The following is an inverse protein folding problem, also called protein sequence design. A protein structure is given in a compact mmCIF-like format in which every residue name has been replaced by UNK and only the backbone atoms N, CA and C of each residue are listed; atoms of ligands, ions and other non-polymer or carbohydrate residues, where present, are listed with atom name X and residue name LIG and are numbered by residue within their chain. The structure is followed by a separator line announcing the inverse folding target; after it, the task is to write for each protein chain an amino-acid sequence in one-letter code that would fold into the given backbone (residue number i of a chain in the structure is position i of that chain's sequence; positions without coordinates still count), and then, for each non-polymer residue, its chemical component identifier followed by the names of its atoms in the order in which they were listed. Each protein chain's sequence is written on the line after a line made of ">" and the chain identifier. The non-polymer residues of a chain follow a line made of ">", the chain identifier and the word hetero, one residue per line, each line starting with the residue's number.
data_IF_261786176560
#
_entry.id   IF_261786176560
#
_cell.length_a   1.000
_cell.length_b   1.000
_cell.length_c   1.000
_cell.angle_alpha   90.00
_cell.angle_beta   90.00
_cell.angle_gamma   90.00
#
_symmetry.space_group_name_H-M   'P 1'
#
loop_
_entity.id
_entity.type
_entity.pdbx_description
1 polymer ?
#
# COMPACT_ATOMS: atom_id res chain seq x y z
N UNK A 1 -20.76 5.67 -0.58
CA UNK A 1 -20.10 5.30 -1.95
C UNK A 1 -20.85 3.93 -2.45
N UNK A 2 -21.73 2.93 -2.01
CA UNK A 2 -22.08 2.28 -2.80
C UNK A 2 -23.37 2.47 -2.69
N UNK A 3 -24.22 3.49 -2.12
CA UNK A 3 -25.94 3.79 -2.27
C UNK A 3 -27.02 3.01 -2.05
N UNK A 4 -26.51 2.17 -0.59
CA UNK A 4 -27.28 0.93 -0.27
C UNK A 4 -27.15 -0.26 -1.11
N UNK A 5 -26.37 0.18 -2.25
CA UNK A 5 -25.94 -1.32 -3.31
C UNK A 5 -24.69 -2.18 -2.73
N UNK A 6 -24.87 -3.17 -2.45
CA UNK A 6 -23.35 -4.34 -2.34
C UNK A 6 -22.64 -4.77 -3.10
N UNK A 7 -23.36 -4.46 -4.36
CA UNK A 7 -22.24 -5.10 -5.88
C UNK A 7 -21.69 -3.46 -6.48
N UNK A 8 -22.34 -1.93 -5.98
CA UNK A 8 -21.47 -0.84 -6.32
C UNK A 8 -20.36 -0.75 -5.06
N UNK A 9 -20.39 -0.90 -3.70
CA UNK A 9 -20.16 -1.03 -2.72
C UNK A 9 -17.88 -1.83 -3.03
N UNK A 10 -18.51 -3.28 -3.36
CA UNK A 10 -17.53 -3.89 -3.51
C UNK A 10 -16.17 -3.42 -4.41
N UNK A 11 -16.58 -3.13 -5.30
CA UNK A 11 -15.43 -2.64 -6.12
C UNK A 11 -15.16 -0.94 -5.59
N UNK A 12 -15.80 -0.44 -5.41
CA UNK A 12 -15.56 0.98 -4.59
C UNK A 12 -14.35 1.08 -3.36
N UNK A 13 -14.92 -0.17 -2.83
CA UNK A 13 -14.03 -0.57 -1.51
C UNK A 13 -12.80 -0.79 -2.49
N UNK A 14 -12.58 -1.97 -2.72
CA UNK A 14 -11.14 -2.21 -3.66
C UNK A 14 -10.70 -1.60 -4.60
N UNK A 15 -11.14 -0.19 -5.05
CA UNK A 15 -10.45 1.06 -5.41
C UNK A 15 -10.01 1.60 -4.70
N UNK A 16 -10.64 2.42 -3.75
CA UNK A 16 -10.71 2.98 -2.24
C UNK A 16 -9.12 2.21 -1.65
N UNK A 17 -9.39 0.93 -1.64
CA UNK A 17 -8.12 0.25 -0.92
C UNK A 17 -6.75 0.22 -2.20
N UNK A 18 -6.79 0.38 -3.40
CA UNK A 18 -5.50 0.28 -4.64
C UNK A 18 -5.38 1.85 -4.12
N UNK A 19 -6.32 3.25 -4.40
CA UNK A 19 -5.70 4.01 -4.20
C UNK A 19 -4.84 4.63 -2.90
N UNK A 20 -5.82 4.11 -1.34
CA UNK A 20 -4.57 4.35 -0.26
C UNK A 20 -3.60 3.63 -0.48
N UNK A 21 -3.07 2.31 -0.72
CA UNK A 21 -1.74 1.30 -1.27
C UNK A 21 -1.02 2.08 -2.49
N UNK A 22 -1.84 2.97 -3.54
CA UNK A 22 -0.48 3.63 -3.91
C UNK A 22 0.50 4.19 -3.63
N UNK A 23 -0.25 5.06 -2.88
CA UNK A 23 0.01 6.30 -1.61
C UNK A 23 1.19 5.72 -0.75
N UNK A 24 0.74 4.67 0.69
CA UNK A 24 1.42 4.30 1.45
C UNK A 24 2.37 3.19 1.28
N UNK A 25 2.51 2.75 2.26
CA UNK A 25 3.38 1.36 2.47
C UNK A 25 2.68 0.26 2.38
N UNK A 26 2.68 -0.50 1.79
CA UNK A 26 1.63 -1.85 1.89
C UNK A 26 1.18 -2.38 3.19
N UNK A 27 1.98 -2.26 4.07
CA UNK A 27 1.63 -2.52 5.62
C UNK A 27 0.86 -1.47 6.29
N UNK A 28 1.40 -0.20 5.94
CA UNK A 28 0.76 0.79 6.34
C UNK A 28 -0.73 0.81 5.65
N UNK A 29 -1.24 0.58 4.46
CA UNK A 29 -2.05 0.78 3.87
C UNK A 29 -2.73 -0.52 4.42
N UNK A 30 -2.47 -1.52 4.76
CA UNK A 30 -3.44 -2.99 5.14
C UNK A 30 -3.34 -2.49 6.97
N UNK A 31 -2.80 -1.93 8.04
CA UNK A 31 -2.94 -1.76 9.25
C UNK A 31 -4.00 -0.22 9.34
N UNK A 32 -3.92 0.81 7.92
CA UNK A 32 -5.83 1.09 8.17
C UNK A 32 -6.76 1.00 7.64
N UNK A 33 -6.90 0.59 6.39
CA UNK A 33 -7.66 -0.16 5.64
C UNK A 33 -7.97 -1.23 6.26
N UNK A 34 -7.90 -2.04 7.26
CA UNK A 34 -8.32 -3.19 8.00
C UNK A 34 -9.18 -2.79 8.89
N UNK A 35 -9.08 -1.80 10.23
CA UNK A 35 -10.11 -1.87 10.92
C UNK A 35 -11.13 -0.57 10.80
N UNK A 36 -10.93 0.16 9.15
CA UNK A 36 -11.87 1.13 8.70
C UNK A 36 -12.56 0.09 7.87
N UNK A 37 -12.55 -0.93 7.03
CA UNK A 37 -13.47 -1.97 6.91
C UNK A 37 -14.05 -3.00 7.63
N UNK A 38 -13.38 -3.19 8.45
CA UNK A 38 -14.04 -3.94 9.67
C UNK A 38 -15.36 -3.21 10.28
N UNK A 39 -15.03 -1.90 10.47
CA UNK A 39 -16.30 -1.08 11.31
C UNK A 39 -16.79 -0.39 9.87
N UNK A 40 -17.29 -0.40 8.59
CA UNK A 40 -17.84 -0.11 7.85
C UNK A 40 -19.14 -1.66 8.09
N UNK A 41 -18.22 -2.57 8.09
CA UNK A 41 -18.94 -4.01 8.03
C UNK A 41 -19.76 -4.41 8.54
N UNK A 42 -19.46 -4.07 10.10
CA UNK A 42 -20.10 -3.94 11.01
C UNK A 42 -21.32 -3.12 11.72
N UNK A 43 -21.14 -2.06 10.91
CA UNK A 43 -22.54 -0.97 11.17
C UNK A 43 -23.12 -1.29 10.11
N UNK A 44 -22.60 -2.02 9.08
CA UNK A 44 -23.76 -2.14 7.65
C UNK A 44 -24.54 -3.87 8.14
N UNK A 45 -24.06 -4.33 9.30
CA UNK A 45 -24.63 -5.69 9.71
C UNK A 45 -24.81 -6.84 8.55
N UNK A 46 -23.28 -6.89 7.57
CA UNK A 46 -23.06 -7.77 6.84
C UNK A 46 -22.86 -8.64 7.73
N UNK A 47 -23.45 -9.92 7.06
CA UNK A 47 -22.69 -11.66 7.28
C UNK A 47 -21.45 -12.14 7.29
N UNK A 48 -21.18 -13.02 8.04
CA UNK A 48 -19.79 -13.30 8.15
C UNK A 48 -19.22 -13.37 6.73
N UNK A 49 -19.65 -14.65 5.87
CA UNK A 49 -18.92 -14.93 4.18
C UNK A 49 -18.99 -13.26 3.93
N UNK A 50 -19.97 -12.36 3.89
CA UNK A 50 -19.98 -11.20 3.23
C UNK A 50 -18.68 -9.93 3.59
N UNK A 51 -18.45 -10.36 4.88
CA UNK A 51 -17.52 -9.70 6.03
C UNK A 51 -16.23 -10.40 5.27
N UNK A 52 -15.84 -11.42 5.23
CA UNK A 52 -14.70 -11.79 4.84
C UNK A 52 -14.52 -12.03 3.33
N UNK A 53 -15.28 -12.02 2.67
CA UNK A 53 -14.94 -11.62 1.22
C UNK A 53 -14.56 -10.16 1.21
N UNK A 54 -15.50 -9.28 1.56
CA UNK A 54 -15.04 -7.68 1.81
C UNK A 54 -13.15 -7.76 2.59
N UNK A 55 -13.36 -8.29 3.21
CA UNK A 55 -12.08 -8.07 4.04
C UNK A 55 -10.70 -8.93 3.00
N UNK A 56 -10.77 -9.93 2.48
CA UNK A 56 -9.73 -10.68 1.56
C UNK A 56 -9.45 -9.83 0.56
N UNK A 57 -10.87 -9.21 0.02
CA UNK A 57 -10.65 -7.96 -1.05
C UNK A 57 -9.68 -7.27 -0.61
N UNK A 58 -9.78 -6.44 0.67
CA UNK A 58 -9.06 -5.20 1.33
C UNK A 58 -7.43 -5.85 1.23
N UNK A 59 -6.94 -7.13 2.07
CA UNK A 59 -5.82 -7.37 1.76
C UNK A 59 -5.30 -7.87 0.64
N UNK A 60 -5.63 -8.61 -0.57
CA UNK A 60 -5.28 -8.64 -1.78
C UNK A 60 -4.99 -7.68 -2.42
N UNK A 61 -5.93 -6.46 -2.96
CA UNK A 61 -5.77 -5.28 -3.18
C UNK A 61 -4.67 -3.91 -2.14
N UNK A 62 -4.72 -4.58 -1.12
CA UNK A 62 -3.54 -3.90 -0.49
C UNK A 62 -2.04 -4.02 -0.88
N UNK A 63 -1.83 -5.41 -0.99
CA UNK A 63 -1.10 -5.94 -1.87
C UNK A 63 -0.29 -5.99 -3.42
N UNK A 64 -1.35 -6.09 -3.97
CA UNK A 64 -1.49 -6.10 -5.28
C UNK A 64 -1.36 -4.14 -5.90
N UNK A 65 -2.18 -3.26 -5.31
CA UNK A 65 -2.19 -1.88 -5.74
C UNK A 65 -0.80 -1.54 -5.10
N UNK A 66 0.10 -1.68 -4.69
CA UNK A 66 1.17 -0.97 -3.76
C UNK A 66 2.47 -1.25 -4.71
N UNK A 67 2.24 -1.30 -6.17
CA UNK A 67 3.50 -1.26 -6.91
C UNK A 67 3.65 0.07 -7.56
N UNK A 68 2.96 1.38 -7.90
CA UNK A 68 3.55 2.38 -8.36
C UNK A 68 4.10 3.20 -8.04
N UNK A 69 4.69 3.37 -7.02
CA UNK A 69 5.62 4.27 -6.38
C UNK A 69 6.69 3.43 -5.37
N UNK A 70 7.81 4.24 -5.60
CA UNK A 70 9.09 3.28 -4.45
C UNK A 70 8.31 3.40 -3.24
N UNK A 71 7.58 4.29 -2.62
CA UNK A 71 7.38 4.42 -1.39
C UNK A 71 6.33 3.93 -1.07
N UNK A 72 5.61 3.21 -2.13
CA UNK A 72 4.25 2.35 -1.66
C UNK A 72 4.59 1.02 -1.29
N UNK A 73 5.93 0.23 -1.39
CA UNK A 73 6.36 -1.24 -0.56
C UNK A 73 7.74 -1.11 -0.18
N UNK A 74 8.25 -1.54 0.82
CA UNK A 74 9.98 -2.01 1.08
C UNK A 74 10.88 -2.52 -0.15
N UNK A 75 10.01 -3.52 -0.85
CA UNK A 75 10.87 -3.83 -1.74
C UNK A 75 10.94 -3.20 -3.15
N UNK A 76 10.00 -2.26 -3.27
CA UNK A 76 10.06 -1.00 -4.29
C UNK A 76 11.21 -0.75 -3.99
N UNK A 77 11.57 -0.23 -2.58
CA UNK A 77 12.34 0.84 -2.47
C UNK A 77 13.48 0.02 -2.39
N UNK A 78 13.99 -0.87 -2.40
CA UNK A 78 15.36 -1.87 -2.06
C UNK A 78 15.35 -2.00 -3.62
N UNK A 79 14.46 -2.13 -4.56
CA UNK A 79 14.80 -2.79 -6.25
C UNK A 79 15.24 -1.74 -6.85
N UNK A 80 14.85 -0.30 -6.38
CA UNK A 80 14.68 1.09 -6.95
C UNK A 80 16.15 1.09 -6.36
N UNK A 81 16.68 1.17 -5.38
CA UNK A 81 18.36 1.52 -4.70
C UNK A 81 19.31 0.96 -5.40
N UNK A 82 18.91 -0.59 -5.69
CA UNK A 82 19.93 -1.60 -6.05
C UNK A 82 20.10 -1.29 -7.48
N UNK A 83 19.22 -0.78 -7.64
CA UNK A 83 18.93 -0.82 -9.53
C UNK A 83 19.16 0.90 -10.61
N UNK A 84 19.37 1.59 -9.08
CA UNK A 84 19.48 3.05 -9.16
C UNK A 84 18.70 3.37 -10.34
N UNK A 85 17.83 3.30 -10.03
CA UNK A 85 15.89 3.31 -10.62
C UNK A 85 15.61 4.82 -9.87
N UNK A 86 15.30 5.60 -10.70
CA UNK A 86 14.71 7.48 -10.41
C UNK A 86 13.41 6.67 -10.06
N UNK A 87 12.89 8.10 -9.10
CA UNK A 87 11.43 7.97 -8.44
C UNK A 87 10.46 8.18 -9.76
N UNK A 88 10.99 8.79 -11.15
CA UNK A 88 9.89 9.18 -11.94
C UNK A 88 9.85 8.02 -12.92
N UNK A 89 11.00 7.77 -13.12
CA UNK A 89 11.59 6.21 -14.22
C UNK A 89 10.49 5.35 -13.57
N UNK A 90 10.83 5.11 -12.28
CA UNK A 90 9.92 3.87 -11.94
C UNK A 90 8.30 4.27 -11.83
N UNK A 91 7.95 5.09 -11.37
CA UNK A 91 6.19 5.38 -11.52
C UNK A 91 6.09 5.10 -13.18
N UNK A 92 6.52 5.90 -14.25
CA UNK A 92 6.67 5.67 -15.40
C UNK A 92 6.01 4.29 -15.89
N UNK A 93 7.10 3.37 -15.20
CA UNK A 93 6.63 2.12 -15.91
C UNK A 93 5.53 0.84 -14.90
N UNK A 94 5.56 1.59 -13.45
CA UNK A 94 4.92 0.88 -12.70
C UNK A 94 3.46 0.97 -12.54
N UNK A 95 3.37 2.65 -12.83
CA UNK A 95 2.23 2.93 -12.71
C UNK A 95 0.95 2.58 -13.86
N UNK A 96 1.18 2.25 -14.69
CA UNK A 96 0.38 1.27 -15.80
C UNK A 96 0.23 -0.33 -15.51
N UNK A 97 1.46 -1.24 -14.97
CA UNK A 97 1.55 -1.79 -14.52
C UNK A 97 0.21 -2.44 -13.65
N UNK A 98 0.27 -1.79 -12.24
CA UNK A 98 -0.65 -0.98 -11.17
C UNK A 98 -2.19 -1.11 -11.94
N UNK A 99 -2.44 -0.25 -12.72
CA UNK A 99 -3.45 -0.16 -13.43
C UNK A 99 -3.84 -1.82 -13.92
N UNK A 100 -3.49 -2.47 -14.56
CA UNK A 100 -3.15 -3.96 -15.26
C UNK A 100 -3.67 -4.91 -14.43
N UNK A 101 -2.58 -4.99 -12.88
CA UNK A 101 -2.82 -5.94 -11.76
C UNK A 101 -3.82 -5.05 -11.54
N UNK A 102 -4.51 -4.33 -10.63
CA UNK A 102 -5.31 -3.69 -10.15
C UNK A 102 -6.72 -4.21 -10.74
N UNK A 103 -6.94 -3.86 -11.92
CA UNK A 103 -8.02 -4.33 -12.65
C UNK A 103 -8.26 -6.48 -12.70
N UNK A 104 -7.15 -6.79 -12.88
CA UNK A 104 -7.14 -8.22 -12.96
C UNK A 104 -7.40 -8.75 -11.42
N UNK A 105 -6.66 -8.46 -10.56
CA UNK A 105 -7.56 -8.27 -8.59
C UNK A 105 -8.65 -8.37 -8.81
N UNK A 106 -9.22 -7.10 -9.35
CA UNK A 106 -10.78 -6.86 -9.15
C UNK A 106 -11.55 -8.21 -10.06
N UNK A 107 -11.00 -8.13 -10.69
CA UNK A 107 -11.66 -8.85 -11.77
C UNK A 107 -12.18 -10.95 -11.26
N UNK A 108 -10.72 -11.26 -11.01
CA UNK A 108 -10.70 -12.30 -10.00
C UNK A 108 -11.54 -12.27 -8.53
N UNK A 109 -11.56 -11.42 -7.81
CA UNK A 109 -12.17 -11.47 -6.62
C UNK A 109 -13.63 -11.10 -6.91
N UNK A 110 -14.28 -10.69 -8.13
CA UNK A 110 -15.34 -10.35 -8.05
C UNK A 110 -16.02 -11.49 -9.03
N UNK A 111 -15.07 -12.77 -9.44
CA UNK A 111 -15.65 -14.06 -10.09
C UNK A 111 -15.93 -14.94 -8.86
N UNK A 112 -14.71 -14.60 -7.58
CA UNK A 112 -14.91 -15.63 -6.72
C UNK A 112 -15.99 -15.20 -6.01
N UNK A 113 -16.10 -13.83 -5.39
CA UNK A 113 -16.50 -13.28 -4.14
C UNK A 113 -18.32 -12.95 -4.59
N UNK A 114 -18.39 -13.01 -6.14
CA UNK A 114 -19.59 -11.83 -6.52
C UNK A 114 -20.93 -11.98 -5.99
N UNK A 115 -21.07 -13.90 -5.43
CA UNK A 115 -22.33 -14.26 -4.83
C UNK A 115 -22.20 -14.24 -3.70
N UNK A 116 -21.56 -13.82 -2.63
CA UNK A 116 -21.19 -13.55 -1.62
C UNK A 116 -21.59 -12.21 -0.94
N UNK A 117 -21.42 -11.23 -1.81
CA UNK A 117 -21.93 -9.49 -1.53
C UNK A 117 -23.47 -9.65 -1.61
N UNK A 118 -23.70 -8.91 -0.36
CA UNK A 118 -25.24 -8.36 -0.46
C UNK A 118 -25.80 -7.74 -1.75
N UNK A 119 -27.01 -7.67 -2.17
CA UNK A 119 -27.54 -7.04 -3.29
C UNK A 119 -27.38 -5.71 -2.44
N UNK A 120 -28.38 -5.65 -1.17
CA UNK A 120 -28.56 -4.50 -0.68
C UNK A 120 -28.64 -4.68 0.53
N UNK A 121 -27.90 -3.05 1.57
CA UNK A 121 -27.75 -2.97 2.69
C UNK A 121 -28.29 -1.74 3.01
N UNK A 122 -28.76 -1.25 4.51
CA UNK A 122 -29.63 -0.24 5.05
C UNK A 122 -28.39 0.95 4.85
N UNK A 123 -28.90 2.11 4.73
CA UNK A 123 -27.94 3.22 4.75
C UNK A 123 -28.84 4.44 5.69
N UNK A 124 -29.58 3.77 6.26
CA UNK A 124 -30.51 4.75 7.24
C UNK A 124 -29.72 4.90 8.77
N UNK A 125 -28.69 4.75 9.32
CA UNK A 125 -28.35 4.82 10.81
C UNK A 125 -26.70 5.12 10.48
N UNK A 126 -26.61 5.68 9.05
CA UNK A 126 -24.67 5.84 8.60
C UNK A 126 -24.49 7.40 9.44
N UNK A 127 -23.18 7.37 10.49
CA UNK A 127 -22.98 8.98 10.76
C UNK A 127 -22.37 10.07 9.37
N UNK A 128 -22.78 10.92 9.67
CA UNK A 128 -22.83 11.81 8.28
C UNK A 128 -21.00 11.80 8.41
N UNK A 129 -20.18 11.66 7.06
CA UNK A 129 -18.89 11.45 6.45
C UNK A 129 -18.42 12.55 7.64
N UNK A 130 -18.48 14.37 7.74
CA UNK A 130 -17.91 14.84 8.65
C UNK A 130 -17.79 14.44 10.02
N UNK A 131 -18.32 14.00 10.60
CA UNK A 131 -18.05 13.74 11.90
C UNK A 131 -17.16 12.41 12.07
N UNK A 132 -16.74 12.03 10.97
CA UNK A 132 -15.28 11.32 11.13
C UNK A 132 -14.15 12.17 11.19
N UNK A 133 -14.35 13.53 10.78
CA UNK A 133 -13.03 14.11 11.01
C UNK A 133 -12.54 15.01 12.21
N UNK A 134 -11.89 14.40 13.07
CA UNK A 134 -11.75 14.81 14.30
C UNK A 134 -10.47 15.85 14.23
N UNK A 135 -9.80 16.62 13.46
CA UNK A 135 -9.06 17.88 13.36
C UNK A 135 -9.12 18.49 11.73
N UNK A 136 -9.54 18.97 11.49
CA UNK A 136 -9.94 19.70 10.48
C UNK A 136 -8.62 20.15 9.70
N UNK A 137 -7.92 20.83 10.42
CA UNK A 137 -6.62 21.72 10.25
C UNK A 137 -5.36 20.53 9.51
N UNK A 138 -5.32 19.13 10.08
CA UNK A 138 -4.90 18.56 10.08
C UNK A 138 -5.51 17.71 8.44
N UNK A 139 -6.50 17.27 8.55
CA UNK A 139 -7.09 16.86 7.45
C UNK A 139 -6.68 17.67 6.23
N UNK A 140 -6.94 19.13 6.54
CA UNK A 140 -7.18 19.44 4.77
C UNK A 140 -5.34 19.77 4.95
N UNK A 141 -4.77 19.88 5.64
CA UNK A 141 -3.12 20.11 5.63
C UNK A 141 -2.42 18.62 4.80
N UNK A 142 -2.83 17.53 5.31
CA UNK A 142 -2.29 16.02 4.89
C UNK A 142 -2.25 16.02 2.76
N UNK A 143 -3.53 16.61 2.64
CA UNK A 143 -3.34 16.40 1.00
C UNK A 143 -3.01 17.41 0.27
N UNK A 144 -2.02 18.61 0.68
CA UNK A 144 -1.51 19.66 0.19
C UNK A 144 0.02 18.84 0.52
N UNK A 145 0.57 18.19 1.38
CA UNK A 145 1.58 18.14 2.24
C UNK A 145 1.36 16.75 1.31
N UNK A 146 1.10 15.63 0.92
CA UNK A 146 1.31 14.74 -0.01
C UNK A 146 1.17 14.87 -1.30
N UNK A 147 0.23 16.01 -2.04
CA UNK A 147 1.34 16.44 -3.10
C UNK A 147 2.25 17.13 -3.17
N UNK A 148 2.86 17.45 -1.80
CA UNK A 148 4.20 18.55 -1.87
C UNK A 148 5.30 17.11 -1.91
N UNK A 149 5.02 16.05 -0.90
CA UNK A 149 5.66 15.08 -0.78
C UNK A 149 6.14 14.18 -2.33
N UNK A 150 4.93 14.44 -3.40
CA UNK A 150 5.16 13.51 -4.31
C UNK A 150 6.08 14.07 -5.58
N UNK A 151 6.52 15.78 -5.35
CA UNK A 151 6.78 16.57 -6.06
C UNK A 151 8.47 16.57 -5.58
N UNK A 152 8.38 16.75 -4.43
CA UNK A 152 9.58 16.64 -3.57
C UNK A 152 11.03 15.38 -4.01
N UNK A 153 10.35 14.16 -4.05
CA UNK A 153 10.53 13.28 -4.18
C UNK A 153 11.10 13.20 -5.71
N UNK A 154 10.48 13.51 -6.90
CA UNK A 154 11.03 13.63 -8.09
C UNK A 154 11.92 14.93 -8.32
N UNK A 155 11.76 15.50 -7.48
CA UNK A 155 12.49 17.05 -7.64
C UNK A 155 13.80 16.99 -7.23
N UNK A 156 14.13 16.25 -6.01
CA UNK A 156 15.18 16.03 -4.93
C UNK A 156 15.98 14.39 -5.73
N UNK A 157 14.94 13.77 -6.56
CA UNK A 157 15.67 13.24 -7.03
C UNK A 157 17.41 12.78 -7.48
N UNK A 158 17.10 13.80 -8.75
CA UNK A 158 18.38 14.44 -9.15
C UNK A 158 19.83 15.26 -8.56
N UNK A 159 19.19 15.65 -7.22
CA UNK A 159 20.30 16.03 -6.09
C UNK A 159 20.58 14.86 -4.99
N UNK A 160 20.42 13.60 -5.46
CA UNK A 160 20.42 12.39 -4.55
C UNK A 160 20.19 12.76 -3.29
N UNK A 161 19.02 13.43 -2.99
CA UNK A 161 18.79 13.23 -1.31
C UNK A 161 17.86 12.05 -0.94
N UNK A 162 18.31 11.20 -0.18
CA UNK A 162 17.82 10.25 0.38
C UNK A 162 16.25 10.44 0.97
N UNK A 163 15.19 9.67 -0.21
CA UNK A 163 13.55 9.50 0.63
C UNK A 163 13.34 9.90 1.78
N UNK A 164 14.02 9.13 3.01
CA UNK A 164 14.04 9.53 4.45
C UNK A 164 13.76 10.61 4.77
N UNK A 165 14.82 11.32 3.89
CA UNK A 165 14.99 13.24 4.66
C UNK A 165 14.05 13.83 4.10
N UNK A 166 13.47 13.45 2.81
CA UNK A 166 12.26 14.11 2.63
C UNK A 166 10.79 14.15 3.07
N UNK A 167 10.65 12.45 3.48
CA UNK A 167 9.67 11.77 3.80
C UNK A 167 9.97 12.56 5.20
N UNK A 168 10.82 12.53 6.15
CA UNK A 168 10.87 12.82 7.80
C UNK A 168 10.68 14.51 7.67
N UNK A 169 11.36 15.10 6.93
CA UNK A 169 11.00 16.86 6.72
C UNK A 169 9.09 16.98 6.50
N UNK A 170 8.42 15.89 5.54
CA UNK A 170 6.88 15.98 5.65
C UNK A 170 6.55 15.60 7.15
N UNK A 171 6.93 14.52 7.32
CA UNK A 171 6.54 13.69 8.85
C UNK A 171 6.91 14.68 10.03
N UNK A 172 7.66 15.58 10.29
CA UNK A 172 7.89 16.85 11.27
C UNK A 172 7.08 18.21 10.67
N UNK A 173 6.93 18.19 9.37
CA UNK A 173 5.78 19.51 9.20
C UNK A 173 4.51 19.14 9.50
N UNK A 174 4.03 17.93 9.33
CA UNK A 174 2.82 17.29 9.86
C UNK A 174 2.33 17.50 11.07
N UNK A 175 3.67 16.95 12.00
CA UNK A 175 3.33 17.24 13.63
C UNK A 175 3.44 18.16 14.00
N UNK A 176 4.49 19.12 13.36
CA UNK A 176 4.59 20.91 14.00
C UNK A 176 2.50 21.33 13.67
N UNK A 177 1.59 20.75 12.22
CA UNK A 177 0.70 21.40 12.60
C UNK A 177 -0.04 20.47 13.29
N UNK A 178 -0.25 19.23 13.97
CA UNK A 178 -1.18 18.57 14.29
C UNK A 178 -0.69 18.63 15.77
N UNK A 179 0.75 19.49 16.68
CA UNK A 179 1.50 19.63 17.70
C UNK A 179 1.01 20.97 17.79
N UNK A 180 0.51 22.40 16.75
CA UNK A 180 0.41 23.51 16.59
C UNK A 180 1.83 24.17 17.42
N UNK A 181 2.31 23.59 17.34
CA UNK A 181 4.08 24.26 17.65
C UNK A 181 4.12 26.01 17.27
N UNK A 182 3.28 26.01 16.63
CA UNK A 182 3.19 27.49 16.81
C UNK A 182 2.22 28.26 17.89
N UNK A 183 1.62 27.64 18.36
CA UNK A 183 0.63 27.99 19.42
C UNK A 183 1.09 27.29 21.15
N UNK A 184 2.10 26.54 21.29
CA UNK A 184 2.67 26.18 22.02
C UNK A 184 1.75 24.98 22.54
N UNK A 185 1.24 24.35 21.55
CA UNK A 185 0.41 23.26 21.71
C UNK A 185 -1.63 23.73 22.19
N UNK A 186 -1.48 24.88 22.57
CA UNK A 186 -2.70 24.97 22.63
C UNK A 186 -3.70 24.70 21.25
N UNK A 187 -4.82 24.04 22.05
CA UNK A 187 -6.09 23.37 20.92
C UNK A 187 -5.42 21.92 20.21
N UNK A 188 -4.52 21.41 20.52
CA UNK A 188 -4.01 20.36 19.54
C UNK A 188 -5.08 19.69 19.74
N UNK A 189 -5.96 18.78 18.76
CA UNK A 189 -6.80 17.70 18.98
C UNK A 189 -6.01 16.82 19.21
N UNK A 190 -4.76 16.12 18.10
CA UNK A 190 -4.16 15.12 17.97
C UNK A 190 -3.05 15.46 18.89
N UNK A 191 -2.49 13.92 19.64
CA UNK A 191 -1.56 13.73 20.43
C UNK A 191 -0.52 13.26 19.57
N UNK A 192 0.27 13.89 19.18
CA UNK A 192 2.09 13.68 18.63
C UNK A 192 2.59 12.73 19.62
N UNK A 193 2.94 12.77 20.63
CA UNK A 193 3.08 11.96 21.31
C UNK A 193 2.97 10.34 21.22
N UNK A 194 1.37 10.45 21.11
CA UNK A 194 1.01 9.15 21.67
C UNK A 194 1.05 8.14 19.90
N UNK A 195 0.80 9.09 18.59
CA UNK A 195 1.15 8.68 17.26
C UNK A 195 2.27 8.21 17.41
N UNK A 196 3.38 8.73 18.07
CA UNK A 196 4.87 8.40 17.87
C UNK A 196 5.06 7.33 18.35
N UNK A 197 4.49 7.10 19.14
CA UNK A 197 4.41 5.73 20.41
C UNK A 197 3.65 4.55 19.77
N UNK A 198 2.66 4.63 18.77
CA UNK A 198 1.36 3.97 18.57
C UNK A 198 1.92 3.60 17.09
N UNK A 199 2.95 4.28 16.35
CA UNK A 199 2.92 4.09 15.37
C UNK A 199 4.21 2.66 15.42
N UNK A 200 4.15 1.76 14.32
CA UNK A 200 4.59 0.34 13.61
C UNK A 200 5.67 0.09 13.56
N UNK A 201 6.67 0.41 14.53
CA UNK A 201 8.10 0.32 14.98
C UNK A 201 8.52 -0.98 14.43
N UNK A 202 8.01 -1.79 14.43
CA UNK A 202 7.88 -3.66 14.37
C UNK A 202 8.47 -3.17 12.39
N UNK A 203 7.80 -2.88 11.75
CA UNK A 203 8.05 -2.53 10.53
C UNK A 203 9.47 -2.60 10.24
N UNK A 204 10.41 -1.55 10.82
CA UNK A 204 11.55 -1.22 11.01
C UNK A 204 12.37 -2.05 10.98
N UNK A 205 12.16 -3.25 12.55
CA UNK A 205 12.96 -4.29 12.70
C UNK A 205 12.69 -5.27 11.60
N UNK A 206 11.49 -5.47 11.15
CA UNK A 206 11.27 -6.48 10.11
C UNK A 206 11.98 -6.25 8.71
N UNK A 207 11.93 -5.33 8.45
CA UNK A 207 12.77 -4.79 6.92
C UNK A 207 14.11 -5.05 7.49
N UNK A 208 15.02 -4.58 8.48
CA UNK A 208 16.36 -5.12 9.22
C UNK A 208 16.26 -6.48 9.31
N UNK A 209 15.38 -7.76 9.81
CA UNK A 209 15.58 -8.66 9.71
C UNK A 209 15.62 -9.40 8.16
N UNK A 210 14.47 -8.85 7.52
CA UNK A 210 14.24 -9.42 5.82
C UNK A 210 15.89 -9.00 5.27
N UNK A 211 15.77 -7.92 5.34
CA UNK A 211 17.79 -7.54 4.39
C UNK A 211 18.60 -8.49 4.83
N UNK A 212 18.79 -8.92 6.08
CA UNK A 212 19.57 -10.38 6.80
C UNK A 212 18.93 -11.69 6.21
N UNK A 213 18.03 -12.10 5.93
CA UNK A 213 17.79 -12.92 5.39
C UNK A 213 17.83 -12.95 4.08
N UNK A 214 17.62 -12.11 2.76
CA UNK A 214 17.95 -12.41 1.43
C UNK A 214 19.50 -12.12 1.29
N UNK A 215 20.44 -11.41 2.13
CA UNK A 215 21.44 -11.57 1.87
C UNK A 215 22.21 -12.75 2.21
N UNK A 216 22.11 -13.26 3.39
CA UNK A 216 22.13 -14.79 4.15
C UNK A 216 21.65 -15.77 2.68
N UNK A 217 20.80 -15.63 2.54
CA UNK A 217 20.12 -17.07 1.37
C UNK A 217 21.10 -16.69 0.01
N UNK A 218 21.43 -15.51 -0.14
CA UNK A 218 22.06 -14.82 -1.21
C UNK A 218 23.71 -15.64 -0.99
N UNK A 219 24.05 -15.72 -0.47
CA UNK A 219 25.33 -15.66 0.29
C UNK A 219 25.54 -17.84 -0.08
N UNK A 220 24.07 -18.45 0.69
CA UNK A 220 24.09 -19.41 0.87
C UNK A 220 23.96 -19.92 -0.81
N UNK A 221 23.85 -19.38 -1.92
CA UNK A 221 23.87 -19.88 -3.38
C UNK A 221 22.10 -19.95 -3.95
N UNK A 222 21.30 -19.50 -3.00
CA UNK A 222 20.15 -19.60 -3.52
C UNK A 222 19.74 -18.72 -4.84
N UNK A 223 20.41 -16.95 -5.12
CA UNK A 223 20.69 -16.39 -5.94
C UNK A 223 21.35 -17.28 -7.38
N UNK A 224 21.79 -18.03 -6.89
CA UNK A 224 22.48 -18.91 -8.04
C UNK A 224 21.94 -19.86 -9.23
N UNK A 225 20.80 -20.24 -8.13
CA UNK A 225 19.64 -21.51 -8.74
C UNK A 225 18.70 -20.41 -9.35
N UNK A 226 18.65 -19.54 -9.01
CA UNK A 226 17.47 -18.17 -9.58
C UNK A 226 18.11 -18.23 -10.69
N UNK A 227 19.32 -17.59 -10.61
CA UNK A 227 19.86 -17.33 -12.21
C UNK A 227 19.89 -18.26 -13.20
N UNK A 228 20.46 -19.42 -12.77
CA UNK A 228 20.16 -20.53 -13.63
C UNK A 228 18.83 -21.16 -14.76
N UNK A 229 18.00 -20.51 -13.80
CA UNK A 229 16.09 -20.68 -14.27
C UNK A 229 16.03 -19.67 -15.30
N UNK A 230 16.73 -18.36 -14.89
CA UNK A 230 16.08 -17.38 -15.88
C UNK A 230 16.84 -17.55 -16.95
N UNK A 231 18.35 -17.60 -16.90
CA UNK A 231 18.90 -18.02 -17.76
C UNK A 231 18.53 -18.75 -18.86
N UNK A 232 18.03 -20.10 -18.16
CA UNK A 232 17.64 -20.91 -19.41
C UNK A 232 16.07 -20.52 -19.83
N UNK A 233 15.36 -19.34 -19.46
CA UNK A 233 14.01 -19.12 -19.86
C UNK A 233 14.24 -18.18 -20.74
N UNK A 234 15.67 -17.49 -20.51
CA UNK A 234 15.80 -16.46 -21.64
C UNK A 234 16.32 -16.66 -22.85
N UNK A 235 16.56 -18.22 -23.24
CA UNK A 235 17.07 -18.86 -24.11
C UNK A 235 15.89 -19.65 -24.86
N UNK A 236 14.60 -19.31 -24.40
CA UNK A 236 13.64 -20.08 -25.34
C UNK A 236 12.73 -19.19 -25.86
N UNK A 237 13.10 -17.51 -25.77
CA UNK A 237 12.52 -16.67 -26.34
C UNK A 237 11.87 -15.51 -25.66
N UNK A 238 11.23 -14.34 -26.05
CA UNK A 238 10.86 -13.31 -24.63
C UNK A 238 9.84 -13.43 -24.39
N UNK A 239 8.59 -13.96 -25.19
CA UNK A 239 7.17 -14.04 -24.53
C UNK A 239 7.62 -15.71 -23.33
N UNK A 240 8.19 -16.61 -23.56
CA UNK A 240 8.09 -17.62 -22.21
C UNK A 240 9.89 -17.22 -21.25
N UNK A 241 10.44 -15.97 -21.37
CA UNK A 241 11.21 -15.63 -20.70
C UNK A 241 10.32 -14.59 -20.02
N UNK A 242 9.24 -13.89 -20.25
CA UNK A 242 8.59 -12.84 -19.75
C UNK A 242 7.40 -13.62 -18.84
N UNK A 243 6.55 -14.65 -19.54
CA UNK A 243 5.62 -15.10 -18.52
C UNK A 243 6.06 -16.18 -17.75
N UNK A 244 7.22 -16.52 -17.96
CA UNK A 244 7.73 -17.62 -17.25
C UNK A 244 8.68 -17.27 -16.37
N UNK A 245 9.19 -16.35 -16.10
CA UNK A 245 9.80 -15.09 -14.71
C UNK A 245 9.00 -14.74 -14.56
N UNK A 246 7.55 -14.17 -14.62
CA UNK A 246 6.40 -13.93 -14.06
C UNK A 246 5.87 -15.11 -13.38
N UNK A 247 5.77 -16.12 -13.73
CA UNK A 247 5.08 -17.55 -12.74
C UNK A 247 6.10 -17.89 -11.92
N UNK A 248 7.13 -17.66 -12.28
CA UNK A 248 8.62 -18.08 -11.32
C UNK A 248 8.28 -17.58 -10.20
N UNK A 249 8.52 -15.56 -10.16
CA UNK A 249 8.41 -15.18 -8.78
C UNK A 249 7.18 -15.03 -8.21
N UNK A 250 5.92 -15.09 -8.71
CA UNK A 250 4.36 -15.66 -7.96
C UNK A 250 4.47 -16.68 -7.58
N UNK A 251 5.27 -17.91 -7.52
CA UNK A 251 5.31 -19.36 -6.91
C UNK A 251 6.32 -18.87 -5.58
N UNK A 252 7.50 -18.05 -5.97
CA UNK A 252 8.20 -17.89 -4.88
C UNK A 252 7.93 -16.79 -3.86
N UNK A 253 7.61 -15.66 -4.34
CA UNK A 253 6.82 -14.98 -3.51
C UNK A 253 5.19 -15.76 -2.76
N UNK A 254 4.81 -16.55 -3.28
CA UNK A 254 3.49 -17.47 -2.35
C UNK A 254 3.97 -17.91 -1.35
N UNK A 255 5.82 -19.08 -1.41
CA UNK A 255 5.90 -19.80 -0.53
C UNK A 255 6.79 -18.79 0.68
N UNK A 256 7.90 -17.54 -0.23
CA UNK A 256 8.49 -16.54 0.52
C UNK A 256 7.73 -15.21 0.53
N UNK A 257 7.74 -14.49 1.62
CA UNK A 257 6.87 -13.28 2.38
C UNK A 257 7.47 -12.47 1.24
N UNK A 258 6.34 -11.50 1.10
CA UNK A 258 6.29 -10.43 -0.21
C UNK A 258 7.72 -9.25 -0.03
N UNK A 259 8.13 -9.21 1.31
CA UNK A 259 8.83 -8.55 1.62
C UNK A 259 10.36 -9.57 1.39
N UNK A 260 11.53 -8.75 1.35
CA UNK A 260 13.10 -9.77 1.08
C UNK A 260 13.39 -10.89 1.78
#
# INVERSE_FOLDING_TARGET
>A
LGNGQGRLLFPMIVILGAFISAFFANDGAALLLTPIVIAILLRLKFSPPSALAFIIATGFIADTASLPLVTSNLVNIVSANYFDIGFGRYAAVMVPVNIVSVIATLVVLWMVYACQIPKHYSIANLSAPKSAIEDPLVFKAAFPLLALLLVAYSATESLGVPISLVTGAAALVLMAIAGRWWQGGREAVVSVPDVVRNAPWQIVLFSVGMYLVVYGLGNAGLTAYGAQILNWLGQQGNIIATVGTGFLSAIVASIMNNMP
#
